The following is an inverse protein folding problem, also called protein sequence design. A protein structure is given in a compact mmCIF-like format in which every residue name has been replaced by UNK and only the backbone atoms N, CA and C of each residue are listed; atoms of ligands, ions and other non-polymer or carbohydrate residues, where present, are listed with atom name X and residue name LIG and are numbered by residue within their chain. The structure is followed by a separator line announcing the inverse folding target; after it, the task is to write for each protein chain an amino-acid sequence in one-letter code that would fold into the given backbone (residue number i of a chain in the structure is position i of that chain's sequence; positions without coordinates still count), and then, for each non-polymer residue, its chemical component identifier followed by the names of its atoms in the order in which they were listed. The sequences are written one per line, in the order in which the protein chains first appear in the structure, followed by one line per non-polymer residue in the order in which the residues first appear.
data_IF_926832360371
#
_entry.id   IF_926832360371
#
_cell.length_a   1.000
_cell.length_b   1.000
_cell.length_c   1.000
_cell.angle_alpha   90.00
_cell.angle_beta   90.00
_cell.angle_gamma   90.00
#
_symmetry.space_group_name_H-M   'P 1'
#
loop_
_entity.id
_entity.type
_entity.pdbx_description
1 polymer ?
#
# COMPACT_ATOMS: atom_id res chain seq x y z
N UNK A 1 2.53 -0.17 65.86
CA UNK A 1 2.14 0.25 64.57
C UNK A 1 3.54 0.13 64.01
N UNK A 2 3.95 -0.69 63.34
CA UNK A 2 5.10 -0.67 62.04
C UNK A 2 4.28 -0.72 60.88
N UNK A 3 4.33 0.56 59.95
CA UNK A 3 3.66 0.60 59.38
C UNK A 3 4.56 -0.73 57.82
N UNK A 4 4.36 -1.12 56.99
CA UNK A 4 5.14 -1.89 55.90
C UNK A 4 5.50 -1.14 54.76
N UNK A 5 6.11 -0.36 54.48
CA UNK A 5 5.60 -0.22 52.91
C UNK A 5 6.65 -0.71 52.15
N UNK A 6 5.39 -1.81 51.29
CA UNK A 6 5.55 -2.53 49.69
C UNK A 6 6.05 -1.60 48.72
N UNK A 7 7.40 -1.09 48.32
CA UNK A 7 7.94 -1.10 46.88
C UNK A 7 7.78 -1.86 46.15
N UNK A 8 6.59 -1.84 45.33
CA UNK A 8 6.41 -2.36 44.26
C UNK A 8 7.63 -1.87 43.14
N UNK A 9 8.78 -2.91 42.58
CA UNK A 9 9.15 -2.46 41.78
C UNK A 9 8.57 -3.19 40.40
N UNK A 10 8.05 -2.30 39.34
CA UNK A 10 7.43 -2.50 38.27
C UNK A 10 8.72 -2.57 36.71
N UNK A 11 8.42 -3.85 37.16
CA UNK A 11 9.48 -4.54 36.07
C UNK A 11 9.27 -4.00 34.72
N UNK A 12 8.79 -2.72 33.99
CA UNK A 12 8.63 -2.75 32.50
C UNK A 12 9.67 -4.28 31.72
N UNK A 13 8.79 -5.12 31.21
CA UNK A 13 9.71 -5.81 30.35
C UNK A 13 9.45 -4.89 28.96
N UNK A 14 9.92 -4.39 28.82
CA UNK A 14 11.00 -3.69 27.57
C UNK A 14 10.86 -5.25 26.29
N UNK A 15 9.68 -5.48 25.75
CA UNK A 15 8.98 -6.51 25.05
C UNK A 15 9.45 -5.76 24.02
N UNK A 16 11.00 -5.82 23.45
CA UNK A 16 11.57 -6.16 22.07
C UNK A 16 10.82 -6.47 20.93
N UNK A 17 10.05 -5.27 20.31
CA UNK A 17 9.08 -5.32 18.86
C UNK A 17 9.82 -6.26 18.19
N UNK A 18 9.50 -7.51 17.82
CA UNK A 18 9.76 -8.09 16.54
C UNK A 18 9.52 -7.33 15.25
N UNK A 19 11.30 -7.00 15.05
CA UNK A 19 11.23 -6.10 13.42
C UNK A 19 10.81 -7.25 12.83
N UNK A 20 9.57 -6.58 11.97
CA UNK A 20 9.42 -7.84 10.52
C UNK A 20 10.44 -7.06 9.31
N UNK A 21 11.12 -8.25 8.19
CA UNK A 21 11.12 -7.71 7.14
C UNK A 21 10.79 -8.86 6.12
N UNK A 22 10.56 -7.88 5.16
CA UNK A 22 9.63 -8.65 3.94
C UNK A 22 9.80 -8.20 2.39
N UNK A 23 8.64 -8.41 1.85
CA UNK A 23 8.46 -7.55 0.42
C UNK A 23 6.73 -7.36 0.34
N UNK A 24 6.15 -6.50 -0.60
CA UNK A 24 5.21 -6.25 -0.93
C UNK A 24 4.63 -7.07 -2.11
N UNK A 25 3.21 -7.76 -1.81
CA UNK A 25 2.61 -8.67 -2.65
C UNK A 25 1.18 -7.64 -2.98
N UNK A 26 1.04 -7.96 -4.58
CA UNK A 26 -0.51 -7.35 -4.92
C UNK A 26 -1.14 -8.36 -5.11
N UNK A 27 -2.70 -7.78 -5.18
CA UNK A 27 -3.67 -9.08 -5.36
C UNK A 27 -3.86 -9.57 -6.95
N UNK A 28 -3.40 -9.47 -7.90
CA UNK A 28 -3.04 -9.74 -9.12
C UNK A 28 -1.73 -10.12 -9.67
N UNK A 29 -2.27 -11.31 -10.71
CA UNK A 29 -0.65 -12.18 -11.02
C UNK A 29 -0.57 -10.69 -12.58
N UNK A 30 0.62 -11.42 -13.48
CA UNK A 30 0.72 -10.76 -14.34
C UNK A 30 0.16 -10.74 -15.87
N UNK A 31 -0.87 -11.38 -15.84
CA UNK A 31 -2.21 -11.63 -16.48
C UNK A 31 -2.85 -10.72 -16.51
N UNK A 32 -3.42 -10.55 -14.83
CA UNK A 32 -4.39 -9.56 -14.65
C UNK A 32 -5.55 -10.33 -14.10
N UNK A 33 -5.44 -11.53 -13.59
CA UNK A 33 -5.95 -12.35 -13.27
C UNK A 33 -5.79 -12.04 -11.52
N UNK A 34 -6.86 -12.23 -10.53
CA UNK A 34 -6.71 -12.06 -8.97
C UNK A 34 -5.56 -13.36 -8.33
N UNK A 35 -4.97 -12.94 -7.62
CA UNK A 35 -4.06 -14.36 -7.75
C UNK A 35 -4.62 -14.70 -5.96
N UNK A 36 -5.02 -15.96 -6.20
CA UNK A 36 -5.50 -17.18 -5.62
C UNK A 36 -4.59 -17.80 -4.35
N UNK A 37 -5.07 -18.59 -3.29
CA UNK A 37 -3.86 -19.05 -2.11
C UNK A 37 -2.81 -19.85 -2.56
N UNK A 38 -2.73 -20.61 -3.90
CA UNK A 38 -1.18 -21.10 -3.92
C UNK A 38 -0.26 -20.04 -4.22
N UNK A 39 -1.18 -18.94 -5.43
CA UNK A 39 -0.12 -17.94 -5.85
C UNK A 39 0.72 -17.23 -4.66
N UNK A 40 0.12 -16.96 -3.70
CA UNK A 40 0.53 -16.15 -2.45
C UNK A 40 1.08 -17.35 -2.07
N UNK A 41 1.03 -18.40 -1.62
CA UNK A 41 2.18 -19.21 -0.51
C UNK A 41 3.39 -19.41 -1.27
N UNK A 42 3.13 -19.86 -2.91
CA UNK A 42 4.47 -19.90 -3.45
C UNK A 42 5.40 -18.95 -3.27
N UNK A 43 4.74 -17.65 -3.05
CA UNK A 43 5.70 -16.34 -3.59
C UNK A 43 6.25 -16.02 -1.92
N UNK A 44 5.28 -16.53 -1.10
CA UNK A 44 6.10 -16.37 0.76
C UNK A 44 6.72 -17.54 0.84
N UNK A 45 6.81 -18.77 0.45
CA UNK A 45 7.86 -19.83 0.38
C UNK A 45 8.89 -19.63 -0.30
N UNK A 46 8.57 -19.09 -1.24
CA UNK A 46 10.10 -18.73 -2.22
C UNK A 46 11.06 -17.51 -1.56
N UNK A 47 9.79 -16.26 -0.75
CA UNK A 47 10.55 -15.29 -0.08
C UNK A 47 11.66 -16.03 1.16
N UNK A 48 10.80 -17.05 2.10
CA UNK A 48 11.65 -17.85 2.87
C UNK A 48 12.90 -18.35 2.98
N UNK A 49 12.58 -18.70 1.25
CA UNK A 49 13.66 -19.60 0.83
C UNK A 49 14.62 -18.80 -0.37
N UNK A 50 15.05 -17.81 -0.40
CA UNK A 50 15.79 -16.60 -1.27
C UNK A 50 17.25 -17.28 -0.86
N UNK A 51 18.07 -17.36 -1.61
CA UNK A 51 19.57 -18.09 -1.81
C UNK A 51 20.11 -16.17 -1.19
N UNK A 52 21.10 -16.16 0.08
CA UNK A 52 21.97 -15.11 0.00
C UNK A 52 21.18 -14.32 1.03
N UNK A 53 20.04 -14.48 1.57
CA UNK A 53 19.45 -13.67 2.39
C UNK A 53 18.64 -14.71 3.66
N UNK A 54 17.85 -14.47 4.13
CA UNK A 54 17.04 -14.80 5.61
C UNK A 54 16.22 -14.01 5.87
N UNK A 55 14.85 -14.00 6.94
CA UNK A 55 14.14 -13.65 7.58
C UNK A 55 13.21 -13.11 7.09
N UNK A 56 12.97 -13.42 5.51
CA UNK A 56 11.95 -12.40 4.93
C UNK A 56 10.68 -13.41 4.94
N UNK A 57 10.19 -13.48 6.01
CA UNK A 57 8.86 -14.31 6.40
C UNK A 57 7.80 -12.92 6.57
N UNK A 58 7.94 -11.67 6.22
CA UNK A 58 6.60 -10.40 6.26
C UNK A 58 6.06 -10.44 5.46
N UNK A 59 4.83 -10.33 4.66
CA UNK A 59 3.83 -9.80 3.70
C UNK A 59 2.98 -8.92 3.74
N UNK A 60 3.62 -7.46 3.29
CA UNK A 60 3.08 -6.51 2.95
C UNK A 60 1.60 -6.68 2.20
N UNK A 61 0.50 -6.11 2.24
CA UNK A 61 -0.64 -6.70 1.36
C UNK A 61 -1.33 -5.06 1.26
N UNK A 62 -2.03 -4.81 0.32
CA UNK A 62 -2.62 -3.58 -0.41
C UNK A 62 -3.61 -3.70 -0.06
N UNK A 63 -4.61 -4.51 0.01
CA UNK A 63 -6.68 -5.06 0.50
C UNK A 63 -6.15 -5.83 1.25
N UNK A 64 -7.52 -6.23 1.74
CA UNK A 64 -8.53 -7.40 2.31
C UNK A 64 -9.70 -7.87 1.76
N UNK A 65 -9.73 -7.32 0.37
CA UNK A 65 -10.43 -7.64 -0.69
C UNK A 65 -9.62 -9.42 -1.21
N UNK A 66 -10.62 -9.98 -1.88
CA UNK A 66 -10.52 -10.93 -2.93
C UNK A 66 -10.98 -10.55 -4.09
N UNK A 67 -9.87 -9.79 -4.63
CA UNK A 67 -10.20 -9.34 -6.10
C UNK A 67 -11.60 -8.27 -6.00
N UNK A 68 -12.79 -9.05 -6.79
CA UNK A 68 -13.82 -7.87 -7.15
C UNK A 68 -14.81 -8.52 -6.20
N UNK A 69 -14.21 -9.27 -5.10
CA UNK A 69 -15.71 -10.05 -4.35
C UNK A 69 -15.24 -9.06 -2.92
N UNK A 70 -16.57 -9.46 -2.41
CA UNK A 70 -16.91 -8.62 -0.70
C UNK A 70 -15.89 -9.62 0.37
N UNK A 71 -15.18 -10.97 0.00
CA UNK A 71 -14.39 -11.76 0.87
C UNK A 71 -13.14 -11.80 1.01
N UNK A 72 -12.72 -12.24 2.19
CA UNK A 72 -11.34 -11.87 2.43
C UNK A 72 -10.24 -12.70 1.57
N UNK A 73 -9.00 -11.92 0.98
CA UNK A 73 -8.23 -12.20 0.20
C UNK A 73 -7.65 -13.37 0.56
N UNK A 74 -7.09 -14.20 -0.37
CA UNK A 74 -6.27 -15.66 -0.65
C UNK A 74 -4.99 -15.55 0.55
N UNK A 75 -4.30 -14.66 0.20
CA UNK A 75 -3.42 -14.30 1.44
C UNK A 75 -3.34 -14.52 2.74
N UNK A 76 -4.29 -14.92 3.37
CA UNK A 76 -4.70 -14.99 4.66
C UNK A 76 -4.31 -16.29 4.43
N UNK A 77 -4.72 -17.21 3.99
CA UNK A 77 -4.71 -18.84 4.08
C UNK A 77 -3.51 -19.09 3.67
N UNK A 78 -3.08 -18.29 2.82
CA UNK A 78 -1.38 -18.54 2.45
C UNK A 78 -0.63 -18.51 3.14
N UNK A 79 -0.65 -17.37 4.20
CA UNK A 79 0.08 -17.06 5.06
C UNK A 79 -0.35 -17.55 6.50
N UNK A 80 -1.34 -18.46 6.49
CA UNK A 80 -1.78 -19.26 8.09
C UNK A 80 -0.92 -21.21 7.20
N UNK A 81 -0.57 -20.97 6.08
CA UNK A 81 -0.32 -22.70 5.50
C UNK A 81 1.58 -22.01 5.35
N UNK A 82 2.11 -20.90 5.11
CA UNK A 82 3.48 -20.78 4.87
C UNK A 82 4.07 -20.22 6.60
N UNK A 83 3.37 -20.02 7.72
CA UNK A 83 3.83 -19.00 8.75
C UNK A 83 4.29 -17.52 8.29
N UNK A 84 3.83 -17.16 7.81
CA UNK A 84 4.12 -15.65 7.10
C UNK A 84 3.49 -14.84 8.07
N UNK A 85 4.02 -13.56 8.39
CA UNK A 85 3.44 -12.61 8.86
C UNK A 85 3.07 -11.12 8.36
N UNK A 86 2.06 -10.78 8.30
CA UNK A 86 0.81 -10.16 7.57
C UNK A 86 0.98 -8.56 7.98
N UNK A 87 1.68 -7.45 7.72
CA UNK A 87 1.02 -6.55 7.48
C UNK A 87 -0.01 -6.10 6.75
N UNK A 88 -1.17 -6.19 7.03
CA UNK A 88 -2.58 -5.80 6.23
C UNK A 88 -2.64 -4.23 5.72
N UNK A 89 -3.37 -4.22 4.62
CA UNK A 89 -3.19 -3.04 4.16
C UNK A 89 -5.18 -3.29 3.81
N UNK A 90 -5.70 -1.90 3.68
CA UNK A 90 -7.41 -1.20 3.29
C UNK A 90 -7.47 -0.45 2.36
N UNK A 91 -7.56 -0.32 0.89
CA UNK A 91 -7.79 0.33 0.24
C UNK A 91 -8.16 1.30 -0.13
N UNK A 92 -7.83 2.63 1.18
CA UNK A 92 -8.10 3.95 1.35
C UNK A 92 -9.14 4.60 -0.28
N UNK A 93 -8.41 4.67 -1.11
CA UNK A 93 -8.76 5.40 -2.51
C UNK A 93 -9.67 4.54 -3.38
N UNK A 94 -10.77 3.68 -2.48
CA UNK A 94 -11.68 2.93 -2.97
C UNK A 94 -12.91 3.92 -2.39
N UNK A 95 -12.59 4.96 -1.65
CA UNK A 95 -13.65 5.92 -0.60
C UNK A 95 -14.42 5.47 0.53
N UNK A 96 -15.32 5.68 1.13
CA UNK A 96 -16.06 5.34 1.70
C UNK A 96 -16.71 4.50 1.59
N UNK A 97 -17.23 3.79 0.99
CA UNK A 97 -17.80 2.49 -0.20
C UNK A 97 -16.62 1.74 -0.03
N UNK A 98 -15.63 1.53 -0.65
CA UNK A 98 -14.27 0.77 -0.76
C UNK A 98 -13.45 0.65 0.92
N UNK A 99 -13.67 1.51 1.58
CA UNK A 99 -13.29 1.24 3.22
C UNK A 99 -14.07 0.62 3.98
N UNK A 100 -15.43 0.69 3.48
CA UNK A 100 -16.67 -0.47 4.55
C UNK A 100 -16.85 -1.78 4.29
N UNK A 101 -15.76 -2.01 2.86
CA UNK A 101 -15.61 -3.48 1.97
C UNK A 101 -14.51 -3.87 2.51
N UNK A 102 -13.62 -3.03 2.51
CA UNK A 102 -12.07 -3.76 3.21
C UNK A 102 -12.25 -3.95 4.98
N UNK A 103 -12.91 -3.26 5.78
CA UNK A 103 -13.58 -3.22 6.98
C UNK A 103 -14.53 -4.54 7.06
N UNK A 104 -15.04 -4.72 6.46
CA UNK A 104 -16.12 -5.80 6.10
C UNK A 104 -15.09 -7.07 5.96
N UNK A 105 -14.06 -7.20 4.91
CA UNK A 105 -13.56 -8.39 4.88
C UNK A 105 -12.53 -8.60 5.84
N UNK A 106 -11.51 -7.74 6.74
CA UNK A 106 -11.38 -7.76 7.85
C UNK A 106 -12.37 -8.37 8.66
N UNK A 107 -12.97 -8.03 8.71
CA UNK A 107 -14.14 -8.59 10.29
C UNK A 107 -14.47 -10.15 9.77
N UNK A 108 -14.64 -10.85 8.26
CA UNK A 108 -15.18 -11.60 7.94
C UNK A 108 -13.75 -12.57 8.03
N UNK A 109 -12.38 -12.45 8.34
CA UNK A 109 -11.23 -12.35 8.20
C UNK A 109 -10.89 -12.85 9.90
N UNK A 110 -10.86 -12.50 10.57
CA UNK A 110 -11.14 -12.08 12.28
C UNK A 110 -11.86 -13.37 12.43
N UNK A 111 -13.20 -13.58 11.90
CA UNK A 111 -14.30 -14.40 12.36
C UNK A 111 -13.73 -15.95 11.73
N UNK A 112 -13.74 -16.52 10.09
CA UNK A 112 -12.99 -16.92 9.53
C UNK A 112 -12.35 -17.83 9.96
N UNK A 113 -10.75 -17.02 10.61
CA UNK A 113 -9.47 -17.65 10.67
C UNK A 113 -9.41 -17.38 11.99
N UNK A 114 -10.00 -16.55 12.85
CA UNK A 114 -9.45 -16.73 14.40
C UNK A 114 -7.97 -16.51 14.55
N UNK A 115 -7.45 -17.23 15.79
CA UNK A 115 -6.25 -17.03 15.96
C UNK A 115 -5.15 -17.13 14.90
N UNK A 116 -5.90 -18.28 14.25
CA UNK A 116 -4.14 -18.83 13.03
C UNK A 116 -4.25 -17.80 12.60
N UNK A 117 -4.96 -16.33 12.17
CA UNK A 117 -5.35 -15.74 11.20
C UNK A 117 -4.09 -13.90 12.17
N UNK A 118 -5.28 -13.90 13.61
CA UNK A 118 -4.64 -12.60 14.17
C UNK A 118 -3.30 -12.96 15.09
N UNK A 119 -2.90 -13.93 15.61
CA UNK A 119 -1.52 -14.08 15.61
C UNK A 119 -0.68 -13.89 14.62
N UNK A 120 -1.01 -14.19 13.38
CA UNK A 120 0.36 -13.72 12.69
C UNK A 120 0.45 -11.96 11.91
N UNK A 121 -0.60 -10.86 12.14
CA UNK A 121 -1.03 -9.77 12.22
C UNK A 121 0.13 -8.61 12.52
N UNK A 122 1.04 -7.88 12.06
CA UNK A 122 2.01 -7.26 12.64
C UNK A 122 1.49 -5.94 12.82
N UNK A 123 0.56 -5.71 11.84
CA UNK A 123 -0.10 -4.53 11.93
C UNK A 123 -0.95 -4.22 10.72
N UNK A 124 -1.37 -2.64 11.16
CA UNK A 124 -2.85 -2.64 10.12
C UNK A 124 -2.47 -1.11 9.26
N UNK A 125 -2.60 -0.90 8.22
CA UNK A 125 -1.83 -0.24 7.06
C UNK A 125 -3.57 0.72 6.87
N UNK A 126 -3.87 1.63 6.53
CA UNK A 126 -5.13 2.30 6.09
C UNK A 126 -5.20 3.08 5.27
N UNK A 127 -4.93 2.70 3.92
CA UNK A 127 -4.24 3.31 2.56
C UNK A 127 -2.83 3.46 2.41
N UNK A 128 -2.79 3.60 0.94
CA UNK A 128 -1.37 3.83 0.34
C UNK A 128 -1.22 4.63 -0.56
N UNK A 129 -0.34 5.83 -0.56
CA UNK A 129 -0.16 6.89 -0.86
C UNK A 129 -1.42 7.88 -1.27
N UNK A 130 -2.32 7.99 -0.84
CA UNK A 130 -3.36 8.66 -0.70
C UNK A 130 -3.45 10.48 -0.73
N UNK A 131 -2.26 10.69 0.08
CA UNK A 131 -1.90 11.94 -0.07
C UNK A 131 -1.16 12.12 -0.94
N UNK A 132 -0.14 11.57 -1.59
CA UNK A 132 0.65 11.42 -2.65
C UNK A 132 -0.30 11.76 -3.78
N UNK A 133 -0.92 10.61 -4.28
CA UNK A 133 -1.66 10.96 -5.36
C UNK A 133 -2.46 12.11 -5.38
N UNK A 134 -3.20 12.95 -4.37
CA UNK A 134 -3.83 14.21 -4.15
C UNK A 134 -3.06 15.20 -4.31
N UNK A 135 -2.15 14.81 -4.13
CA UNK A 135 -0.53 16.14 -4.30
C UNK A 135 -0.39 17.06 -5.83
N UNK A 136 -0.20 18.19 -6.02
CA UNK A 136 0.35 18.85 -7.33
C UNK A 136 0.79 17.46 -8.04
N UNK A 137 1.77 16.90 -7.35
CA UNK A 137 2.68 15.79 -8.30
C UNK A 137 2.63 14.95 -8.34
N UNK A 138 1.37 14.01 -7.42
CA UNK A 138 0.85 12.64 -7.89
C UNK A 138 -0.70 13.28 -8.98
N UNK A 139 -0.93 14.51 -8.90
CA UNK A 139 -1.84 14.74 -9.89
C UNK A 139 -1.21 14.64 -11.06
N UNK A 140 0.14 15.52 -11.45
CA UNK A 140 0.89 15.49 -12.54
C UNK A 140 1.59 14.08 -13.36
N UNK A 141 1.75 13.62 -12.33
CA UNK A 141 1.90 12.21 -12.40
C UNK A 141 1.10 11.33 -12.77
N UNK A 142 -0.40 11.47 -13.18
CA UNK A 142 -1.47 10.66 -12.93
C UNK A 142 -1.05 9.34 -11.95
N UNK A 143 -0.95 9.93 -10.98
CA UNK A 143 -0.70 8.43 -10.06
C UNK A 143 -2.26 7.68 -9.80
N UNK A 144 -3.53 8.10 -10.16
CA UNK A 144 -4.18 7.51 -9.92
C UNK A 144 -4.88 8.23 -8.48
N UNK A 145 -6.41 8.04 -8.37
CA UNK A 145 -7.35 8.47 -6.82
C UNK A 145 -6.36 8.06 -5.78
N UNK A 146 -6.38 8.98 -4.78
CA UNK A 146 -5.90 9.22 -3.35
C UNK A 146 -7.43 9.52 -2.75
N UNK A 147 -7.29 9.36 -1.72
CA UNK A 147 -8.07 9.89 -0.42
C UNK A 147 -7.56 11.22 0.21
N UNK A 148 -8.39 12.50 0.61
CA UNK A 148 -8.19 13.38 1.34
C UNK A 148 -7.63 13.33 2.90
N UNK A 149 -6.82 14.08 3.40
CA UNK A 149 -6.32 13.90 4.70
C UNK A 149 -7.55 13.78 5.93
N UNK A 150 -9.09 14.58 5.75
CA UNK A 150 -9.72 14.15 6.74
C UNK A 150 -10.74 12.63 6.55
N UNK A 151 -10.95 12.80 5.13
CA UNK A 151 -11.69 10.59 5.18
C UNK A 151 -10.60 10.24 5.85
N UNK A 152 -9.12 10.35 5.43
CA UNK A 152 -8.10 8.70 6.15
C UNK A 152 -8.34 9.03 7.23
N UNK A 153 -8.17 10.11 8.17
CA UNK A 153 -8.84 10.32 9.93
C UNK A 153 -9.81 9.11 10.11
N UNK A 154 -10.57 9.78 9.13
CA UNK A 154 -12.20 9.13 9.26
C UNK A 154 -12.51 7.37 9.40
N UNK A 155 -11.43 7.22 7.88
CA UNK A 155 -11.29 5.71 7.88
C UNK A 155 -10.41 5.10 8.93
N UNK A 156 -9.37 5.87 9.18
CA UNK A 156 -8.87 5.24 10.80
C UNK A 156 -9.47 5.00 11.58
N UNK A 157 -10.12 5.75 11.76
CA UNK A 157 -11.24 5.70 13.25
C UNK A 157 -12.25 4.89 13.17
N UNK A 158 -12.52 4.46 12.00
CA UNK A 158 -13.28 3.57 11.62
C UNK A 158 -12.54 1.74 11.57
N UNK A 159 -11.50 1.70 10.73
CA UNK A 159 -10.66 0.76 11.11
C UNK A 159 -10.53 0.31 13.01
N UNK A 160 -10.29 1.25 13.78
CA UNK A 160 -9.74 1.27 15.31
C UNK A 160 -11.57 0.69 15.78
N UNK A 161 -12.12 1.31 15.70
CA UNK A 161 -14.02 1.04 15.87
C UNK A 161 -14.15 -0.71 15.63
N UNK A 162 -13.71 -1.08 14.58
CA UNK A 162 -14.31 -2.55 13.60
C UNK A 162 -13.41 -3.61 14.32
N UNK A 163 -11.79 -3.37 14.92
CA UNK A 163 -11.42 -4.21 15.87
C UNK A 163 -11.60 -3.94 17.21
N UNK A 164 -11.83 -3.10 17.55
CA UNK A 164 -12.32 -3.10 18.84
C UNK A 164 -13.00 -3.96 19.72
N UNK A 165 -12.61 -4.42 20.49
CA UNK A 165 -13.59 -6.06 21.50
C UNK A 165 -12.92 -7.42 20.30
N UNK A 166 -12.46 -7.21 19.19
CA UNK A 166 -11.92 -8.50 18.96
C UNK A 166 -10.76 -8.86 18.92
N UNK A 167 -10.00 -10.07 18.64
CA UNK A 167 -8.60 -10.41 18.97
C UNK A 167 -7.56 -9.71 18.35
N UNK A 168 -7.71 -8.80 17.17
CA UNK A 168 -6.89 -7.44 16.60
C UNK A 168 -7.27 -5.87 17.20
N UNK A 169 -7.80 -6.10 18.72
CA UNK A 169 -8.04 -5.10 19.23
C UNK A 169 -6.35 -4.14 19.94
N UNK A 170 -6.00 -4.82 19.40
CA UNK A 170 -3.92 -4.75 20.18
C UNK A 170 -3.20 -4.31 19.06
N UNK A 171 -3.83 -4.51 17.93
CA UNK A 171 -2.91 -4.26 16.31
C UNK A 171 -2.78 -2.45 15.95
N UNK A 172 -1.25 -2.36 16.41
CA UNK A 172 -1.42 -0.87 15.73
C UNK A 172 -1.64 -0.19 14.26
N UNK A 173 -2.15 0.68 14.29
CA UNK A 173 -2.64 1.13 13.47
C UNK A 173 -1.44 1.92 12.88
N UNK A 174 -1.43 2.04 11.16
CA UNK A 174 -0.48 2.83 10.32
C UNK A 174 -1.36 3.31 8.83
N UNK A 175 -0.40 4.51 8.35
CA UNK A 175 -0.75 4.72 7.05
C UNK A 175 0.41 4.71 6.49
N UNK A 176 0.54 4.48 4.92
CA UNK A 176 1.55 4.35 3.92
C UNK A 176 1.53 5.52 3.16
N UNK A 177 2.65 5.60 2.83
CA UNK A 177 2.77 7.24 2.14
C UNK A 177 4.09 7.64 1.45
N UNK A 178 4.61 7.96 0.61
CA UNK A 178 5.50 8.97 0.08
C UNK A 178 6.50 9.55 1.45
N UNK A 179 7.63 9.87 1.55
CA UNK A 179 8.54 10.63 2.07
C UNK A 179 7.99 12.20 2.03
N UNK A 180 7.81 12.84 1.05
CA UNK A 180 7.60 13.83 0.46
C UNK A 180 5.46 14.63 1.21
N UNK A 181 4.69 13.39 1.28
CA UNK A 181 3.69 13.70 1.61
C UNK A 181 3.60 13.64 3.10
N UNK A 182 4.23 12.86 3.52
CA UNK A 182 4.88 13.28 5.45
C UNK A 182 5.51 14.32 5.85
N UNK A 183 6.13 15.00 4.80
CA UNK A 183 6.65 16.32 4.91
C UNK A 183 6.08 17.45 5.16
N UNK A 184 4.73 17.14 4.05
CA UNK A 184 3.54 18.16 3.97
C UNK A 184 2.53 18.51 5.07
N UNK A 185 2.97 19.31 5.77
CA UNK A 185 2.42 19.77 6.97
C UNK A 185 0.95 20.25 6.87
N UNK A 186 0.21 19.75 5.51
CA UNK A 186 -1.06 19.73 5.60
C UNK A 186 -1.60 18.69 5.81
N UNK A 187 -0.73 17.21 6.11
CA UNK A 187 -1.36 16.15 6.38
C UNK A 187 -1.01 15.60 7.97
N UNK A 188 -0.40 16.59 8.39
CA UNK A 188 -0.31 16.68 9.83
C UNK A 188 -1.36 15.91 10.78
N UNK A 189 -2.80 15.95 10.54
CA UNK A 189 -3.27 15.06 11.44
C UNK A 189 -3.52 13.99 11.05
N UNK A 190 -3.39 13.58 9.72
CA UNK A 190 -2.94 12.19 9.41
C UNK A 190 -2.12 11.21 10.64
N UNK A 191 -0.91 12.29 10.00
CA UNK A 191 -0.03 11.14 11.20
C UNK A 191 -0.19 11.41 12.92
N UNK A 192 -0.85 11.97 13.28
CA UNK A 192 -1.27 12.88 14.62
C UNK A 192 -2.61 11.41 15.35
N UNK A 193 -3.09 10.91 14.03
CA UNK A 193 -4.54 9.43 14.73
C UNK A 193 -3.48 8.24 14.53
N UNK A 194 -2.22 8.41 13.65
CA UNK A 194 -1.93 7.01 13.64
C UNK A 194 -1.00 6.55 15.18
N UNK A 195 -0.75 5.06 14.46
CA UNK A 195 0.12 4.46 15.75
C UNK A 195 2.05 4.98 15.30
N UNK A 196 2.11 4.62 14.30
CA UNK A 196 3.04 4.42 13.20
C UNK A 196 2.86 5.52 11.50
N UNK A 197 3.95 5.71 10.51
CA UNK A 197 3.72 5.95 9.59
C UNK A 197 4.81 4.82 8.79
N UNK A 198 3.80 4.88 7.48
CA UNK A 198 4.69 3.77 7.07
C UNK A 198 5.14 4.66 5.72
N UNK A 199 6.25 4.67 5.77
CA UNK A 199 7.25 5.73 4.39
C UNK A 199 7.65 4.70 3.14
N UNK A 200 7.16 5.52 1.96
CA UNK A 200 7.60 5.03 0.68
C UNK A 200 8.77 5.90 0.34
N UNK A 201 9.83 5.51 0.05
CA UNK A 201 10.68 6.24 -0.07
C UNK A 201 11.57 5.64 -1.52
N UNK A 202 11.77 6.00 -2.95
CA UNK A 202 12.45 5.98 -3.78
C UNK A 202 13.44 7.11 -4.63
N UNK A 203 14.96 6.88 -3.86
CA UNK A 203 15.80 7.82 -4.81
C UNK A 203 16.03 7.52 -5.90
N UNK A 204 15.69 6.99 -6.56
CA UNK A 204 15.34 6.18 -7.92
C UNK A 204 14.57 7.44 -8.82
N UNK A 205 13.22 7.75 -8.09
CA UNK A 205 12.53 8.71 -8.62
C UNK A 205 12.96 10.21 -8.37
N UNK A 206 13.59 10.52 -7.55
CA UNK A 206 14.18 11.92 -7.13
C UNK A 206 15.04 12.76 -8.12
N UNK A 207 14.35 12.60 -9.88
CA UNK A 207 14.79 13.03 -10.96
C UNK A 207 15.16 14.62 -10.71
N UNK A 208 14.01 15.14 -9.89
CA UNK A 208 14.43 16.96 -10.23
C UNK A 208 15.89 17.29 -9.66
N UNK A 209 17.13 16.51 -8.76
CA UNK A 209 18.52 16.23 -8.19
C UNK A 209 19.10 15.02 -8.39
N UNK A 210 20.39 15.55 -7.88
CA UNK A 210 21.45 14.23 -8.62
C UNK A 210 21.03 13.02 -7.63
N UNK A 211 20.54 11.85 -8.69
CA UNK A 211 19.77 10.96 -7.65
C UNK A 211 20.30 9.73 -8.42
N UNK A 212 21.82 9.54 -8.92
CA UNK A 212 22.51 8.19 -9.25
C UNK A 212 22.75 7.32 -8.18
N UNK A 213 23.45 6.23 -8.21
CA UNK A 213 22.70 4.57 -6.85
C UNK A 213 24.01 5.21 -6.18
N UNK A 214 25.04 5.95 -6.09
CA UNK A 214 26.14 6.32 -5.59
C UNK A 214 25.38 7.35 -3.90
N UNK A 215 24.35 7.92 -4.18
CA UNK A 215 23.39 8.88 -3.53
C UNK A 215 21.94 8.38 -3.13
N UNK A 216 21.87 6.94 -3.55
CA UNK A 216 20.67 6.31 -3.10
C UNK A 216 20.41 6.38 -2.00
N UNK A 217 21.43 5.86 -0.46
CA UNK A 217 21.67 5.87 0.57
C UNK A 217 21.62 7.22 1.36
N UNK A 218 22.28 8.37 0.77
CA UNK A 218 21.70 9.39 1.48
C UNK A 218 20.74 10.07 1.11
N UNK A 219 19.91 10.34 -0.04
CA UNK A 219 18.70 10.43 -0.39
C UNK A 219 17.56 9.62 0.57
N UNK A 220 17.60 8.29 0.81
CA UNK A 220 17.24 7.45 1.52
C UNK A 220 17.07 8.01 3.25
N UNK A 221 18.26 8.00 3.24
CA UNK A 221 18.53 8.48 5.36
C UNK A 221 17.77 9.73 5.61
N UNK A 222 18.02 10.73 4.38
CA UNK A 222 17.58 11.92 4.57
C UNK A 222 15.83 12.36 4.72
N UNK A 223 15.34 11.50 3.58
CA UNK A 223 14.00 11.20 3.47
C UNK A 223 13.58 10.29 4.72
N UNK A 224 13.98 9.35 5.47
CA UNK A 224 13.29 8.58 6.90
C UNK A 224 13.84 9.97 8.15
N UNK A 225 15.22 10.56 7.61
CA UNK A 225 14.84 11.47 8.96
C UNK A 225 14.06 12.93 8.84
N UNK A 226 13.81 12.87 7.68
CA UNK A 226 12.42 14.07 7.53
C UNK A 226 10.82 13.56 8.07
N UNK A 227 11.09 12.38 7.37
CA UNK A 227 9.51 11.80 7.89
C UNK A 227 9.84 11.72 9.38
N UNK A 228 10.85 11.02 10.08
CA UNK A 228 10.63 11.07 11.49
C UNK A 228 10.66 12.45 12.32
N UNK A 229 10.80 13.82 11.76
CA UNK A 229 11.61 14.88 12.07
C UNK A 229 10.06 15.99 11.84
N UNK A 230 9.47 15.30 11.01
CA UNK A 230 7.99 16.00 10.56
C UNK A 230 6.87 15.60 11.25
N UNK A 231 7.04 13.64 11.86
CA UNK A 231 5.52 13.22 12.45
C UNK A 231 5.69 12.68 13.32
N UNK A 232 7.34 12.62 14.19
CA UNK A 232 7.30 12.27 15.69
C UNK A 232 6.84 11.08 16.01
N UNK A 233 6.76 10.39 14.80
CA UNK A 233 5.88 9.15 15.06
C UNK A 233 7.14 7.68 15.06
N UNK A 234 7.36 6.71 14.76
CA UNK A 234 7.67 5.52 14.52
C UNK A 234 7.52 5.39 12.89
N UNK A 235 8.56 5.19 12.16
CA UNK A 235 8.35 5.45 10.71
C UNK A 235 8.81 3.49 10.75
N UNK A 236 8.41 3.09 9.72
CA UNK A 236 8.25 1.91 9.05
C UNK A 236 8.69 2.18 7.27
N UNK A 237 9.16 1.10 6.93
CA UNK A 237 9.77 1.56 5.71
C UNK A 237 8.81 0.47 5.01
N UNK A 238 7.87 0.72 4.06
CA UNK A 238 6.80 0.12 3.78
C UNK A 238 7.13 -0.15 2.32
N UNK A 239 7.88 0.83 1.42
CA UNK A 239 8.35 0.98 0.46
C UNK A 239 9.49 0.91 -0.35
N UNK A 240 10.98 0.57 -0.65
CA UNK A 240 12.13 1.08 -1.29
C UNK A 240 12.32 0.09 -2.22
N UNK A 241 13.51 0.24 -3.25
CA UNK A 241 13.85 -0.38 -4.38
C UNK A 241 14.32 0.61 -5.16
N UNK A 242 15.26 -0.18 -5.24
CA UNK A 242 16.21 0.69 -7.27
C UNK A 242 15.78 -0.74 -8.05
N UNK A 243 15.44 -0.41 -9.08
CA UNK A 243 15.00 -0.97 -10.40
C UNK A 243 15.89 -1.43 -10.90
N UNK A 244 15.84 -2.80 -11.76
CA UNK A 244 16.77 -4.11 -12.10
C UNK A 244 16.24 -3.99 -13.70
N UNK A 245 15.79 -3.54 -14.25
CA UNK A 245 15.24 -3.21 -15.66
C UNK A 245 14.05 -1.17 -16.20
N UNK A 246 14.44 -0.93 -16.58
CA UNK A 246 13.71 0.04 -17.18
C UNK A 246 14.35 1.31 -18.27
N UNK A 247 13.31 2.65 -17.78
CA UNK A 247 14.40 3.69 -18.34
C UNK A 247 14.65 4.22 -17.07
N UNK A 248 15.74 5.29 -17.42
CA UNK A 248 16.70 5.81 -16.89
C UNK A 248 15.59 7.41 -16.27
N UNK A 249 15.74 7.66 -15.09
CA UNK A 249 15.35 8.40 -14.28
C UNK A 249 16.09 9.53 -13.89
N UNK A 250 16.45 11.07 -14.47
CA UNK A 250 17.64 12.19 -13.74
C UNK A 250 19.04 11.18 -14.14
N UNK A 251 19.61 10.86 -13.11
CA UNK A 251 20.98 10.10 -13.08
C UNK A 251 20.58 8.28 -12.81
N UNK A 252 19.68 8.68 -11.98
CA UNK A 252 19.06 6.78 -11.24
C UNK A 252 18.96 6.24 -12.58
N UNK A 253 20.40 4.80 -13.22
CA UNK A 253 20.04 4.13 -13.91
C UNK A 253 19.66 2.85 -13.70
N UNK A 254 18.47 1.87 -14.08
CA UNK A 254 18.09 0.69 -13.57
C UNK A 254 19.34 -0.34 -14.80
N UNK A 255 19.81 -1.04 -13.18
CA UNK A 255 20.17 -2.48 -13.44
C UNK A 255 20.37 -3.42 -12.35
N UNK A 256 20.63 -4.79 -12.32
CA UNK A 256 20.93 -5.21 -11.68
C UNK A 256 22.02 -5.37 -10.47
N UNK A 257 23.36 -4.47 -11.02
CA UNK A 257 24.34 -3.90 -10.49
C UNK A 257 23.96 -2.77 -9.27
N UNK A 258 23.18 -1.84 -9.73
CA UNK A 258 22.54 -0.73 -9.10
C UNK A 258 21.58 -1.13 -7.92
N UNK A 259 20.94 -1.91 -8.57
CA UNK A 259 20.29 -3.13 -7.24
C UNK A 259 20.34 -3.28 -6.14
N UNK A 260 21.81 -3.90 -6.96
CA UNK A 260 22.59 -4.78 -5.26
C UNK A 260 22.91 -3.80 -4.77
N UNK A 261 23.58 -2.24 -5.45
CA UNK A 261 24.09 -1.45 -4.23
C UNK A 261 23.38 -0.76 -3.43
N UNK A 262 22.45 -0.44 -3.88
CA UNK A 262 21.26 -0.41 -3.27
C UNK A 262 21.03 -0.73 -2.31
N UNK A 263 20.79 -2.27 -2.67
CA UNK A 263 20.39 -3.53 -1.53
C UNK A 263 21.21 -3.70 -0.11
N UNK A 264 22.70 -3.46 -0.86
CA UNK A 264 23.97 -3.43 0.04
C UNK A 264 23.74 -2.55 0.81
N UNK A 265 23.99 -0.78 0.37
CA UNK A 265 23.76 0.59 1.03
C UNK A 265 22.69 0.85 2.04
N UNK A 266 21.55 0.28 1.25
CA UNK A 266 20.17 0.76 2.28
C UNK A 266 19.24 -0.54 2.86
N UNK A 267 19.29 -1.44 1.99
CA UNK A 267 18.74 -2.85 2.88
C UNK A 267 19.52 -3.36 4.02
N UNK A 268 20.41 -3.65 3.44
CA UNK A 268 21.65 -4.62 4.61
C UNK A 268 21.33 -4.14 5.81
N UNK A 269 22.00 -2.73 5.79
CA UNK A 269 22.10 -1.91 7.06
C UNK A 269 20.74 -2.18 8.38
N UNK A 270 19.28 -2.30 7.51
CA UNK A 270 18.32 -1.98 7.87
C UNK A 270 17.13 -2.88 8.13
N UNK A 271 17.71 -3.60 7.55
CA UNK A 271 16.86 -5.34 7.82
C UNK A 271 17.55 -6.12 9.22
N UNK A 272 16.09 -6.40 10.07
CA UNK A 272 16.16 -6.74 11.20
C UNK A 272 16.25 -5.80 12.12
N UNK A 273 16.50 -3.97 12.04
CA UNK A 273 16.40 -2.85 12.92
C UNK A 273 15.46 -2.36 12.76
N UNK A 274 14.62 -1.96 11.91
CA UNK A 274 13.07 -1.26 11.07
C UNK A 274 12.69 -2.37 10.22
N UNK A 275 11.36 -2.39 11.12
CA UNK A 275 10.25 -2.86 10.18
C UNK A 275 10.53 -2.22 8.38
N UNK A 276 10.56 -3.30 7.67
CA UNK A 276 11.09 -2.75 6.36
C UNK A 276 10.74 -3.63 5.38
N UNK A 277 9.72 -3.48 4.14
CA UNK A 277 8.80 -4.35 3.08
C UNK A 277 9.64 -3.52 1.80
N UNK A 278 10.54 -4.54 1.89
CA UNK A 278 11.40 -4.13 0.05
C UNK A 278 10.28 -4.14 -0.65
N UNK A 279 10.50 -3.43 -2.16
CA UNK A 279 9.80 -3.95 -3.62
C UNK A 279 10.70 -4.14 -4.56
N UNK A 280 10.31 -5.29 -4.90
CA UNK A 280 9.19 -6.05 -4.61
C UNK A 280 9.71 -7.60 -5.12
N UNK A 281 9.25 -8.50 -4.26
CA UNK A 281 9.77 -9.80 -4.24
C UNK A 281 9.68 -10.26 -6.12
N UNK A 282 8.94 -10.15 -6.80
CA UNK A 282 8.68 -10.37 -8.37
C UNK A 282 7.57 -9.10 -8.52
N UNK A 283 7.85 -8.46 -9.74
CA UNK A 283 7.34 -7.35 -10.41
C UNK A 283 5.52 -8.10 -10.33
N UNK A 284 4.51 -6.93 -10.20
CA UNK A 284 3.06 -7.88 -10.66
C UNK A 284 2.35 -7.88 -11.77
N UNK A 285 3.03 -7.74 -12.75
CA UNK A 285 2.68 -7.10 -14.03
C UNK A 285 4.15 -8.18 -14.94
N UNK A 286 4.45 -9.40 -14.69
CA UNK A 286 5.61 -10.02 -15.34
C UNK A 286 5.38 -10.51 -16.43
N UNK A 287 4.28 -10.71 -17.35
CA UNK A 287 4.49 -9.84 -18.46
C UNK A 287 5.86 -9.20 -18.91
N UNK A 288 6.30 -9.36 -20.39
CA UNK A 288 7.07 -8.53 -20.42
C UNK A 288 7.53 -6.71 -20.87
N UNK A 289 6.17 -6.06 -20.41
CA UNK A 289 6.17 -4.64 -20.02
C UNK A 289 5.82 -3.96 -19.00
N UNK A 290 6.52 -4.72 -17.51
CA UNK A 290 6.97 -4.21 -16.76
C UNK A 290 7.99 -3.00 -16.91
N UNK A 291 8.17 -2.19 -16.53
CA UNK A 291 9.17 -0.73 -16.71
C UNK A 291 8.21 0.43 -15.83
N UNK A 292 9.71 0.80 -14.80
CA UNK A 292 10.66 0.28 -14.63
C UNK A 292 10.56 -1.04 -13.55
N UNK A 293 10.98 -2.16 -13.94
CA UNK A 293 11.37 -3.53 -12.99
C UNK A 293 11.80 -3.48 -11.71
N UNK A 294 11.56 -3.62 -10.70
CA UNK A 294 11.85 -3.98 -9.38
C UNK A 294 12.05 -5.50 -8.18
N UNK A 295 11.73 -5.97 -9.50
CA UNK A 295 11.55 -7.60 -8.62
C UNK A 295 12.72 -7.98 -8.05
N UNK A 296 12.79 -8.59 -7.24
CA UNK A 296 14.29 -9.18 -6.73
C UNK A 296 14.77 -10.34 -7.46
N UNK A 297 13.16 -11.46 -7.86
CA UNK A 297 13.28 -12.59 -8.50
C UNK A 297 12.81 -11.95 -10.08
N UNK A 298 13.26 -12.76 -11.20
CA UNK A 298 12.59 -12.56 -12.46
C UNK A 298 11.00 -12.51 -12.58
N UNK A 299 10.74 -12.72 -13.95
CA UNK A 299 9.48 -13.11 -14.21
C UNK A 299 8.60 -14.77 -13.94
N UNK A 300 9.73 -15.55 -13.54
CA UNK A 300 9.34 -16.71 -13.55
C UNK A 300 9.90 -16.77 -11.57
N UNK A 301 8.92 -16.97 -10.97
CA UNK A 301 9.33 -17.13 -9.47
C UNK A 301 10.25 -18.43 -9.00
N UNK A 302 11.13 -17.89 -8.23
CA UNK A 302 12.05 -18.77 -8.55
C UNK A 302 13.04 -18.49 -7.27
N UNK A 303 13.50 -19.27 -6.05
CA UNK A 303 14.64 -18.67 -4.97
C UNK A 303 15.96 -18.07 -5.23
N UNK A 304 16.27 -18.38 -6.48
CA UNK A 304 17.67 -17.17 -6.92
C UNK A 304 17.04 -16.36 -7.36
N UNK A 305 17.84 -15.15 -6.16
CA UNK A 305 17.52 -13.64 -7.55
C UNK A 305 18.79 -13.36 -8.18
N UNK A 306 17.99 -12.16 -8.49
CA UNK A 306 18.68 -11.42 -10.11
C UNK A 306 19.56 -10.65 -9.98
N UNK A 307 20.34 -11.00 -8.34
CA UNK A 307 21.39 -10.37 -7.77
C UNK A 307 21.77 -10.67 -6.24
N UNK A 308 23.20 -10.77 -6.04
CA UNK A 308 23.60 -11.32 -4.87
C UNK A 308 23.04 -10.57 -3.46
N UNK A 309 21.99 -10.91 -2.78
CA UNK A 309 21.62 -10.38 -1.47
C UNK A 309 22.20 -11.02 -0.10
N UNK A 310 23.60 -11.83 -0.44
CA UNK A 310 24.63 -11.94 1.06
C UNK A 310 25.10 -10.47 2.39
N UNK A 311 24.46 -9.82 1.84
CA UNK A 311 25.11 -8.27 2.83
C UNK A 311 26.48 -8.34 2.86
N UNK A 312 26.98 -9.19 2.36
CA UNK A 312 28.40 -9.44 2.36
C UNK A 312 29.71 -8.32 2.32
N UNK A 313 29.40 -7.25 1.63
CA UNK A 313 29.66 -5.88 1.60
C UNK A 313 29.27 -4.97 2.70
N UNK A 314 28.72 -5.07 3.46
CA UNK A 314 28.16 -4.03 4.68
C UNK A 314 29.63 -3.95 5.62
N UNK A 315 30.70 -3.65 5.43
CA UNK A 315 31.90 -2.61 5.79
C UNK A 315 31.25 -2.00 7.17
N UNK A 316 30.56 -3.02 8.47
CA UNK A 316 30.06 -2.24 8.92
C UNK A 316 31.22 -1.41 9.59
N UNK A 317 31.17 -0.34 9.64
CA UNK A 317 31.79 0.94 10.08
C UNK A 317 31.84 1.44 11.73
N UNK A 318 32.34 0.36 12.10
CA UNK A 318 32.86 0.87 13.77
C UNK A 318 34.14 1.74 13.71
N UNK A 319 33.81 2.83 13.82
CA UNK A 319 34.89 3.95 13.43
C UNK A 319 34.73 3.90 15.24
N UNK A 320 36.07 3.11 15.34
CA UNK A 320 36.80 2.94 16.51
C UNK A 320 37.70 4.94 16.44
N UNK A 321 37.52 5.63 17.25
CA UNK A 321 38.20 7.17 17.55
C UNK A 321 39.24 6.32 17.94
N UNK A 322 40.28 6.59 16.64
CA UNK A 322 41.62 7.14 16.86
C UNK A 322 42.38 8.68 16.56
N UNK A 323 42.36 9.19 17.85
CA UNK A 323 43.12 10.51 18.40
C UNK A 323 43.93 11.17 17.11
N UNK A 324 44.34 11.69 16.68
CA UNK A 324 45.82 12.36 15.91
C UNK A 324 45.27 13.93 16.01
N UNK A 325 46.43 14.57 17.19
CA UNK A 325 46.46 16.03 17.11
C UNK A 325 46.93 16.65 15.62
N UNK A 326 46.42 18.13 15.62
CA UNK A 326 47.62 19.15 15.05
C UNK A 326 47.17 19.51 13.51
N UNK A 327 46.80 20.71 13.11
CA UNK A 327 47.00 21.70 13.40
C UNK A 327 46.37 23.07 13.08
N UNK A 328 46.16 24.38 13.82
CA UNK A 328 45.35 25.87 13.43
C UNK A 328 45.67 26.27 12.01
N UNK A 329 44.39 26.37 11.51
CA UNK A 329 44.39 27.16 10.42
C UNK A 329 43.08 28.16 10.53
N UNK A 330 42.72 29.27 10.59
CA UNK A 330 41.88 29.71 11.37
C UNK A 330 41.72 30.97 9.62
N UNK A 331 40.97 31.06 8.91
CA UNK A 331 40.72 32.01 7.88
C UNK A 331 38.70 32.25 8.10
N UNK A 332 38.63 33.47 8.37
CA UNK A 332 37.22 33.95 8.82
C UNK A 332 36.71 34.25 7.03
N UNK A 333 35.17 33.66 6.83
CA UNK A 333 34.94 34.93 6.05
C UNK A 333 32.50 34.54 6.21
N UNK A 334 32.14 35.71 6.73
CA UNK A 334 31.18 35.59 6.84
C UNK A 334 29.97 35.12 6.28
N UNK A 335 28.65 35.13 7.80
CA UNK A 335 27.63 35.22 7.00
C UNK A 335 26.53 35.58 5.72
N UNK A 336 26.34 34.35 5.47
CA UNK A 336 25.02 34.59 3.97
C UNK A 336 23.77 33.61 4.38
N UNK A 337 23.02 34.08 4.84
CA UNK A 337 21.81 33.74 5.33
C UNK A 337 20.69 33.89 4.11
N UNK A 338 20.58 32.95 3.54
CA UNK A 338 19.63 32.60 2.31
C UNK A 338 18.12 31.98 2.52
N UNK A 339 17.18 32.16 2.91
CA UNK A 339 15.90 31.64 3.02
C UNK A 339 15.45 31.30 1.66
N UNK A 340 15.43 30.37 1.18
CA UNK A 340 14.57 30.00 0.06
C UNK A 340 13.42 29.42 0.23
N UNK A 341 12.13 30.19 0.49
CA UNK A 341 11.12 30.34 0.02
C UNK A 341 10.52 29.19 -1.11
N UNK A 342 9.86 28.00 -0.72
CA UNK A 342 9.36 27.51 -1.53
C UNK A 342 9.16 27.69 -2.80
N UNK A 343 9.46 26.22 -3.66
CA UNK A 343 8.86 26.41 -4.65
C UNK A 343 7.99 24.88 -4.87
N UNK A 344 7.24 24.54 -5.29
CA UNK A 344 6.28 23.67 -5.33
C UNK A 344 7.26 22.61 -7.14
N UNK A 345 7.83 21.42 -6.50
CA UNK A 345 8.47 20.49 -6.94
C UNK A 345 7.46 19.31 -7.97
N UNK A 346 7.45 19.18 -9.65
CA UNK A 346 6.89 18.48 -9.71
C UNK A 346 8.13 16.94 -10.02
N UNK A 347 8.13 15.66 -9.36
CA UNK A 347 8.38 14.76 -9.80
C UNK A 347 8.11 13.61 -10.78
N UNK A 348 8.48 13.60 -12.07
CA UNK A 348 7.81 12.59 -12.89
C UNK A 348 7.93 11.00 -12.48
N UNK A 349 7.48 10.80 -11.43
CA UNK A 349 7.05 9.05 -11.08
C UNK A 349 5.81 9.06 -10.66
N UNK A 350 5.18 7.92 -11.91
CA UNK A 350 3.61 7.24 -11.78
C UNK A 350 4.16 6.63 -10.74
N UNK A 351 2.75 6.79 -9.94
CA UNK A 351 2.90 5.88 -8.20
C UNK A 351 2.94 4.35 -8.93
N UNK A 352 4.15 3.68 -7.97
CA UNK A 352 4.04 2.26 -8.62
C UNK A 352 3.17 1.50 -7.93
N UNK A 353 1.67 1.60 -8.14
CA UNK A 353 0.15 1.06 -7.90
C UNK A 353 -0.05 -0.39 -8.25
N UNK A 354 0.31 -1.18 -7.78
CA UNK A 354 -0.56 -2.81 -8.18
C UNK A 354 -2.01 -2.57 -8.86
N UNK A 355 -1.79 -2.55 -10.57
CA UNK A 355 -2.86 -2.47 -11.30
C UNK A 355 -3.68 -3.38 -11.35
N UNK A 356 -5.46 -3.19 -11.10
CA UNK A 356 -5.90 -4.03 -10.26
C UNK A 356 -7.01 -4.15 -9.17
N UNK A 357 -6.27 -3.43 -8.75
CA UNK A 357 -7.52 -3.06 -7.00
C UNK A 357 -8.63 -2.77 -7.80
N UNK A 358 -9.69 -3.90 -7.40
CA UNK A 358 -11.48 -3.24 -8.36
C UNK A 358 -11.56 -2.10 -8.32
N UNK A 359 -12.19 -1.95 -9.37
CA UNK A 359 -13.14 -0.85 -9.90
C UNK A 359 -14.29 -1.11 -8.01
N UNK A 360 -14.32 -0.23 -7.21
CA UNK A 360 -15.29 -0.20 -6.46
C UNK A 360 -16.53 -0.18 -6.67
N UNK A 361 -17.72 -0.68 -6.20
CA UNK A 361 -18.61 -1.14 -6.39
C UNK A 361 -19.60 0.19 -7.05
N UNK A 362 -19.32 0.36 -8.18
CA UNK A 362 -19.85 1.94 -8.74
C UNK A 362 -21.89 2.29 -8.33
N UNK A 363 -21.69 3.01 -7.28
CA UNK A 363 -22.78 3.56 -6.67
C UNK A 363 -22.70 5.07 -7.89
N UNK A 364 -24.32 4.80 -8.38
CA UNK A 364 -25.05 5.83 -9.52
C UNK A 364 -25.33 6.81 -8.34
N UNK A 365 -25.09 7.77 -8.69
CA UNK A 365 -26.02 8.86 -8.10
C UNK A 365 -25.62 10.16 -8.97
N UNK A 366 -26.26 10.92 -9.88
CA UNK A 366 -26.70 11.90 -10.56
C UNK A 366 -25.66 13.25 -10.67
N UNK A 367 -24.72 13.73 -11.90
CA UNK A 367 -24.53 14.51 -11.62
C UNK A 367 -25.00 16.02 -11.32
N UNK A 368 -24.24 16.71 -10.89
CA UNK A 368 -24.79 18.58 -11.06
C UNK A 368 -23.78 19.28 -11.18
N UNK A 369 -23.19 19.95 -12.52
CA UNK A 369 -21.78 20.75 -12.35
C UNK A 369 -22.51 21.96 -12.01
N UNK A 370 -21.75 22.73 -11.44
CA UNK A 370 -22.02 24.40 -11.41
C UNK A 370 -20.46 24.60 -12.49
N UNK A 371 -20.71 25.50 -13.96
CA UNK A 371 -20.02 26.51 -14.20
C UNK A 371 -19.77 27.43 -13.48
N UNK A 372 -18.28 28.16 -13.24
CA UNK A 372 -18.12 29.13 -12.75
C UNK A 372 -16.87 29.66 -12.66
N UNK A 373 -16.61 30.59 -13.74
CA UNK A 373 -14.87 31.37 -14.18
C UNK A 373 -15.64 33.00 -13.00
N UNK A 374 -14.16 32.92 -12.14
CA UNK A 374 -13.94 34.43 -11.40
C UNK A 374 -12.84 34.60 -11.26
N UNK A 375 -12.15 35.49 -11.69
CA UNK A 375 -10.94 35.68 -10.70
C UNK A 375 -11.38 37.19 -10.31
N UNK A 376 -10.62 37.52 -8.93
CA UNK A 376 -9.82 38.55 -8.47
C UNK A 376 -9.34 38.44 -7.39
N UNK A 377 -8.50 39.46 -6.97
CA UNK A 377 -7.71 39.25 -6.38
C UNK A 377 -7.70 40.44 -5.37
N UNK A 378 -7.05 40.46 -3.83
CA UNK A 378 -7.25 41.61 -2.65
C UNK A 378 -7.31 41.21 -1.21
N UNK A 379 -6.61 41.33 -0.60
CA UNK A 379 -6.61 41.36 1.02
C UNK A 379 -6.17 43.05 1.61
N UNK A 380 -6.77 43.22 2.62
CA UNK A 380 -7.37 42.70 3.59
C UNK A 380 -7.90 43.94 4.72
N UNK A 381 -8.21 43.24 5.78
CA UNK A 381 -8.72 43.95 7.41
C UNK A 381 -10.45 44.20 7.94
N UNK A 382 -10.91 43.40 8.84
CA UNK A 382 -11.21 44.14 9.91
C UNK A 382 -12.37 44.17 10.67
N UNK A 383 -13.03 43.40 11.43
CA UNK A 383 -14.38 43.65 12.34
C UNK A 383 -14.99 43.22 12.64
N UNK A 384 -15.24 42.24 14.20
CA UNK A 384 -16.23 42.08 15.02
C UNK A 384 -17.46 41.95 14.60
N UNK A 385 -18.49 41.56 14.45
CA UNK A 385 -20.15 41.35 15.45
C UNK A 385 -20.32 39.95 15.24
N UNK A 386 -21.20 39.68 16.28
CA UNK A 386 -22.27 38.70 16.86
C UNK A 386 -23.43 38.02 15.93
N UNK A 387 -24.13 36.97 15.88
CA UNK A 387 -24.69 36.67 15.40
C UNK A 387 -25.11 35.51 15.71
N UNK A 388 -26.26 34.98 16.79
CA UNK A 388 -27.01 33.94 16.77
C UNK A 388 -27.63 33.55 15.77
N UNK A 389 -28.50 32.59 15.58
CA UNK A 389 -29.29 32.11 14.86
C UNK A 389 -29.69 31.03 15.18
N UNK A 390 -31.54 30.97 15.77
CA UNK A 390 -32.09 30.61 16.26
C UNK A 390 -33.00 29.78 15.61
N UNK A 391 -32.67 27.60 16.18
CA UNK A 391 -34.22 26.86 15.52
C UNK A 391 -35.44 27.21 15.56
N UNK A 392 -36.10 26.98 13.99
CA UNK A 392 -37.52 27.41 14.31
C UNK A 392 -38.44 25.87 13.93
N UNK A 393 -39.16 25.00 14.84
CA UNK A 393 -40.00 24.24 14.60
C UNK A 393 -41.24 25.00 13.69
N UNK A 394 -41.39 23.87 12.62
CA UNK A 394 -43.02 23.82 12.56
C UNK A 394 -43.43 22.40 12.70
N UNK A 395 -44.75 21.94 13.33
CA UNK A 395 -44.68 20.66 13.56
C UNK A 395 -45.91 20.64 13.43
N UNK A 396 -46.78 18.89 12.86
CA UNK A 396 -47.95 18.50 13.04
C UNK A 396 -49.15 19.05 12.41
N UNK A 397 -49.89 18.68 12.00
CA UNK A 397 -50.69 16.92 12.22
C UNK A 397 -51.65 16.55 11.49
N UNK A 398 -52.35 15.15 11.51
CA UNK A 398 -53.48 14.70 11.21
C UNK A 398 -53.11 13.57 9.72
N UNK A 399 -53.45 12.39 9.75
CA UNK A 399 -55.02 11.68 10.14
C UNK A 399 -55.28 11.54 9.02
N UNK A 400 -56.05 10.23 8.79
CA UNK A 400 -56.76 8.90 9.56
C UNK A 400 -57.26 7.85 8.48
N UNK A 401 -57.15 6.55 9.31
CA UNK A 401 -57.82 5.21 8.52
C UNK A 401 -58.52 5.45 7.45
N UNK A 402 -58.62 3.92 6.83
CA UNK A 402 -59.79 3.20 6.43
C UNK A 402 -59.31 1.94 5.76
N UNK A 403 -60.33 1.25 6.39
CA UNK A 403 -60.66 -0.55 6.72
C UNK A 403 -60.54 -0.99 5.26
N UNK A 404 -60.18 -2.60 5.27
CA UNK A 404 -61.65 -3.41 4.03
C UNK A 404 -60.91 -4.50 3.83
N UNK A 405 -60.84 -5.25 4.34
CA UNK A 405 -61.61 -6.84 3.88
C UNK A 405 -62.03 -7.07 2.03
N UNK A 406 -61.79 -8.81 2.51
CA UNK A 406 -61.89 -10.22 3.13
C UNK A 406 -61.76 -11.51 1.74
N UNK A 407 -61.41 -12.55 2.31
CA UNK A 407 -61.54 -13.83 2.38
C UNK A 407 -60.59 -14.11 1.00
N UNK A 408 -60.53 -15.96 1.32
CA UNK A 408 -60.44 -16.95 2.56
C UNK A 408 -59.88 -18.25 1.62
N UNK A 409 -59.59 -19.30 2.25
CA UNK A 409 -59.38 -20.80 2.20
C UNK A 409 -57.94 -20.80 1.53
N UNK A 410 -56.89 -21.65 2.19
CA UNK A 410 -57.02 -23.18 2.86
C UNK A 410 -57.19 -24.45 2.56
N UNK A 411 -55.98 -24.91 2.51
CA UNK A 411 -56.14 -26.46 3.11
C UNK A 411 -55.46 -26.91 1.77
N UNK A 412 -54.62 -27.88 1.33
CA UNK A 412 -53.60 -28.72 2.39
C UNK A 412 -52.85 -30.15 1.86
N UNK A 413 -51.88 -30.07 2.04
CA UNK A 413 -51.31 -31.54 2.41
C UNK A 413 -50.59 -32.57 1.04
N UNK A 414 -49.44 -32.93 0.96
CA UNK A 414 -49.68 -34.62 0.44
C UNK A 414 -48.03 -34.18 -0.15
N UNK A 415 -47.11 -34.75 0.47
CA UNK A 415 -46.25 -35.65 0.34
C UNK A 415 -46.59 -37.41 -0.06
N UNK A 416 -45.97 -38.10 -0.65
CA UNK A 416 -43.94 -38.28 -0.55
C UNK A 416 -43.68 -39.21 -1.82
N UNK A 417 -42.42 -39.82 -2.06
CA UNK A 417 -41.69 -40.89 -2.39
C UNK A 417 -41.55 -41.56 -3.59
N UNK A 418 -40.73 -41.62 -4.21
CA UNK A 418 -40.24 -42.25 -5.26
C UNK A 418 -39.15 -42.44 -6.43
N UNK A 419 -37.68 -42.93 -6.29
CA UNK A 419 -37.05 -43.97 -6.59
C UNK A 419 -36.68 -44.05 -8.41
N UNK A 420 -34.89 -44.07 -8.86
CA UNK A 420 -34.28 -44.55 -9.28
C UNK A 420 -34.18 -44.84 -10.71
N UNK A 421 -33.03 -45.30 -10.90
CA UNK A 421 -32.06 -45.39 -11.76
C UNK A 421 -32.18 -45.74 -13.79
N UNK A 422 -31.27 -45.18 -14.60
CA UNK A 422 -31.06 -46.09 -15.70
C UNK A 422 -30.27 -45.55 -16.32
N UNK A 423 -29.23 -46.18 -16.45
CA UNK A 423 -27.92 -46.10 -17.78
C UNK A 423 -27.75 -46.75 -18.89
N UNK A 424 -27.57 -46.35 -19.91
CA UNK A 424 -26.70 -46.84 -21.11
C UNK A 424 -26.51 -46.44 -22.15
N UNK A 425 -25.24 -46.58 -22.43
CA UNK A 425 -24.70 -46.99 -24.03
C UNK A 425 -24.51 -45.75 -25.30
N UNK A 426 -23.36 -45.42 -26.35
CA UNK A 426 -22.60 -46.22 -26.76
C UNK A 426 -21.40 -45.43 -27.33
N UNK A 427 -20.12 -46.16 -27.36
CA UNK A 427 -19.28 -45.45 -28.14
C UNK A 427 -19.60 -46.40 -29.89
N UNK A 428 -18.64 -46.65 -30.65
CA UNK A 428 -16.84 -46.12 -30.84
C UNK A 428 -17.21 -45.30 -32.17
N UNK A 429 -15.85 -44.48 -32.47
CA UNK A 429 -14.56 -45.05 -32.99
C UNK A 429 -13.85 -44.15 -33.86
N UNK A 430 -12.49 -44.40 -34.03
CA UNK A 430 -11.18 -43.39 -34.49
C UNK A 430 -11.16 -43.65 -35.76
N UNK A 431 -10.65 -42.97 -36.47
CA UNK A 431 -9.29 -43.19 -37.50
C UNK A 431 -8.73 -41.52 -37.93
N UNK A 432 -7.49 -41.74 -37.62
CA UNK A 432 -6.35 -40.73 -38.54
C UNK A 432 -6.50 -39.90 -39.85
N UNK A 433 -5.89 -39.25 -40.21
CA UNK A 433 -5.28 -38.70 -41.27
C UNK A 433 -4.77 -37.01 -41.14
N UNK A 434 -3.72 -37.14 -41.30
CA UNK A 434 -3.28 -35.60 -41.83
C UNK A 434 -3.19 -35.18 -43.00
N UNK A 435 -2.93 -33.63 -42.92
CA UNK A 435 -2.20 -33.09 -44.05
C UNK A 435 -2.44 -31.43 -44.03
N UNK A 436 -0.75 -30.64 -44.26
CA UNK A 436 -1.07 -29.59 -44.13
C UNK A 436 -1.79 -28.73 -45.13
N UNK A 437 -1.87 -27.26 -45.07
CA UNK A 437 -2.43 -26.09 -45.92
C UNK A 437 -2.16 -24.93 -45.66
N UNK A 438 -1.66 -23.86 -45.95
CA UNK A 438 -1.52 -22.70 -45.57
C UNK A 438 -2.71 -21.66 -46.27
N UNK A 439 -2.74 -20.11 -45.42
CA UNK A 439 -3.05 -19.26 -46.40
C UNK A 439 -4.19 -18.69 -46.50
N UNK A 440 -4.23 -17.21 -45.96
CA UNK A 440 -5.71 -16.59 -45.93
C UNK A 440 -5.98 -15.48 -44.56
N UNK A 441 -5.29 -14.02 -45.03
CA UNK A 441 -5.05 -12.77 -44.12
C UNK A 441 -6.74 -12.51 -44.05
N UNK A 442 -7.30 -11.17 -43.29
CA UNK A 442 -7.98 -10.67 -42.78
C UNK A 442 -7.51 -9.58 -42.55
N UNK A 443 -6.80 -8.19 -43.06
CA UNK A 443 -6.64 -7.30 -42.24
C UNK A 443 -7.92 -6.48 -41.68
N UNK A 444 -7.88 -5.66 -40.58
CA UNK A 444 -8.62 -4.42 -40.55
C UNK A 444 -7.90 -3.95 -39.46
N UNK A 445 -6.85 -2.95 -39.11
CA UNK A 445 -6.51 -1.12 -39.38
C UNK A 445 -7.65 -0.41 -38.17
N UNK A 446 -6.65 0.38 -38.04
CA UNK A 446 -7.07 1.47 -37.31
C UNK A 446 -6.95 1.58 -36.02
N UNK A 447 -6.04 2.93 -35.43
CA UNK A 447 -5.42 3.77 -35.76
C UNK A 447 -4.08 4.13 -34.48
N UNK A 448 -3.16 4.72 -35.48
CA UNK A 448 -2.15 5.45 -34.68
C UNK A 448 -2.28 6.79 -35.12
N UNK A 449 -2.04 7.81 -34.04
CA UNK A 449 -1.95 9.33 -34.31
C UNK A 449 -1.36 9.68 -32.67
N UNK A 450 -0.45 10.33 -32.37
CA UNK A 450 0.55 11.05 -33.12
C UNK A 450 2.23 11.51 -31.94
N UNK A 451 2.79 11.74 -32.99
CA UNK A 451 4.35 12.10 -32.11
C UNK A 451 4.34 13.81 -31.42
N UNK A 452 5.44 13.71 -30.70
CA UNK A 452 6.55 14.53 -30.45
C UNK A 452 6.41 15.87 -31.17
N UNK A 453 6.61 17.12 -29.80
CA UNK A 453 8.09 17.62 -30.67
C UNK A 453 7.76 18.70 -29.45
N UNK A 454 9.65 19.13 -29.38
CA UNK A 454 10.05 19.87 -28.64
C UNK A 454 10.05 21.51 -29.21
N UNK A 455 10.46 22.28 -28.47
CA UNK A 455 11.36 23.39 -28.39
C UNK A 455 10.45 24.85 -27.67
N UNK A 456 11.21 25.15 -26.27
CA UNK A 456 11.70 26.20 -25.72
C UNK A 456 11.22 26.39 -24.45
#
# INVERSE_FOLDING_TARGET
MLSKTLLAVAASLSTASAVNQGFNYGATNADGSYRVQSDFQDAFETANSLVGTSGFNSARLYTMLQGDTTGPTSAIPAAIASDTTLLLGLWASGGAAGVTAEINALKAAITQYGAAFTSRVVGISVGSEDLYRNSPTGIAANAGYGANPADLVDYIKQVREAIAGTALSGASIGHVDTWTAWVNGSNSAVAEALDWVGMDAYPYFQDTEANGVSLGKSLFNSALAATQSATGKTVWVTETGWPVTGATAGDGVPSADNAKTYWDDVGCPNFGNINMYWYTLQDQNAASSVTPSFGIVGSTLSTTPLFDLSCSNTTSSSSSTASSKTTSGAASVATGVSVATGGSVASSGSGLSPTGMGAGISAVSGAASPSGTGSANGSPAGGSSNGTYTASTLKSASGSTATGSSTSGSGSSGSPSGSASGSSSSSPSESTGGAASLTGSVALALGAVFAVAAAL
#
